data_IF_324342668488
#
_entry.id   IF_324342668488
#
_cell.length_a   1.000
_cell.length_b   1.000
_cell.length_c   1.000
_cell.angle_alpha   90.00
_cell.angle_beta   90.00
_cell.angle_gamma   90.00
#
_symmetry.space_group_name_H-M   'P 1'
#
loop_
_entity.id
_entity.type
_entity.pdbx_description
1 polymer ?
#
# COMPACT_ATOMS: atom_id res chain seq x y z
N UNK A 1 37.69 -70.99 1.06
CA UNK A 1 36.72 -69.81 1.03
C UNK A 1 37.64 -68.34 1.56
N UNK A 2 37.04 -67.96 0.31
CA UNK A 2 37.79 -66.82 -0.12
C UNK A 2 37.72 -65.18 0.34
N UNK A 3 38.50 -64.77 0.56
CA UNK A 3 39.10 -63.67 1.45
C UNK A 3 39.39 -62.51 0.22
N UNK A 4 38.18 -61.60 -0.73
CA UNK A 4 38.65 -60.53 -1.15
C UNK A 4 37.70 -59.58 -1.39
N UNK A 5 38.24 -58.40 -0.82
CA UNK A 5 38.37 -57.04 -1.42
C UNK A 5 36.75 -55.92 -1.83
N UNK A 6 36.31 -54.69 -1.52
CA UNK A 6 37.54 -53.62 -1.88
C UNK A 6 36.94 -52.45 -1.19
N UNK A 7 38.45 -51.75 -1.28
CA UNK A 7 38.05 -50.67 -0.88
C UNK A 7 37.14 -49.66 -1.89
N UNK A 8 36.29 -48.68 -1.34
CA UNK A 8 35.30 -47.76 -1.82
C UNK A 8 36.22 -46.20 -1.71
N UNK A 9 36.75 -45.60 -2.35
CA UNK A 9 37.98 -44.62 -2.67
C UNK A 9 36.87 -43.64 -3.86
N UNK A 10 36.20 -42.29 -3.26
CA UNK A 10 36.06 -41.17 -3.77
C UNK A 10 35.78 -41.10 -5.54
N UNK A 11 34.46 -40.92 -5.36
CA UNK A 11 34.19 -39.75 -6.89
C UNK A 11 33.36 -38.69 -6.70
N UNK A 12 33.21 -37.32 -6.25
CA UNK A 12 32.98 -36.37 -6.66
C UNK A 12 31.93 -36.57 -7.50
N UNK A 13 30.24 -35.89 -6.95
CA UNK A 13 29.85 -35.33 -8.06
C UNK A 13 28.72 -34.09 -7.78
N UNK A 14 29.57 -33.00 -8.12
CA UNK A 14 28.95 -31.81 -8.19
C UNK A 14 27.48 -31.67 -8.92
N UNK A 15 26.51 -31.61 -7.97
CA UNK A 15 25.21 -30.93 -8.61
C UNK A 15 25.91 -29.21 -8.68
N UNK A 16 25.40 -29.17 -9.77
CA UNK A 16 25.23 -27.62 -10.19
C UNK A 16 23.90 -27.69 -10.22
N UNK A 17 23.28 -27.17 -9.97
CA UNK A 17 21.80 -26.98 -9.71
C UNK A 17 21.60 -25.04 -9.74
N UNK A 18 22.21 -24.51 -11.06
CA UNK A 18 21.23 -23.35 -11.56
C UNK A 18 20.43 -23.22 -11.35
N UNK A 19 19.48 -22.69 -10.50
CA UNK A 19 18.43 -22.45 -10.28
C UNK A 19 17.94 -21.45 -11.83
N UNK A 20 17.55 -21.53 -12.60
CA UNK A 20 17.05 -20.59 -13.49
C UNK A 20 16.12 -19.55 -12.75
N UNK A 21 16.79 -18.24 -12.16
CA UNK A 21 15.72 -17.46 -11.63
C UNK A 21 15.23 -16.19 -12.89
N UNK A 22 15.59 -16.88 -14.22
CA UNK A 22 15.29 -15.93 -15.25
C UNK A 22 13.77 -16.08 -15.35
N UNK A 23 12.82 -17.34 -15.43
CA UNK A 23 11.68 -17.58 -15.68
C UNK A 23 10.60 -17.05 -14.90
N UNK A 24 10.37 -16.35 -14.12
CA UNK A 24 9.67 -14.98 -12.63
C UNK A 24 9.91 -14.11 -13.90
N UNK A 25 10.84 -13.25 -14.09
CA UNK A 25 10.84 -12.14 -14.48
C UNK A 25 10.21 -12.15 -16.17
N UNK A 26 10.09 -13.17 -16.71
CA UNK A 26 9.93 -13.01 -18.18
C UNK A 26 8.25 -12.93 -18.17
N UNK A 27 7.56 -13.45 -17.49
CA UNK A 27 6.10 -13.63 -17.23
C UNK A 27 5.43 -12.35 -16.62
N UNK A 28 6.12 -11.91 -16.28
CA UNK A 28 5.09 -10.16 -14.94
C UNK A 28 5.63 -9.27 -16.62
N UNK A 29 6.84 -9.27 -17.39
CA UNK A 29 6.87 -8.06 -18.74
C UNK A 29 5.79 -8.67 -19.93
N UNK A 30 5.56 -9.75 -19.95
CA UNK A 30 4.56 -9.96 -20.78
C UNK A 30 3.24 -9.53 -20.92
N UNK A 31 2.81 -9.54 -20.11
CA UNK A 31 1.29 -9.21 -19.60
C UNK A 31 1.29 -7.25 -19.67
N UNK A 32 2.44 -6.79 -18.83
CA UNK A 32 2.49 -5.30 -19.04
C UNK A 32 2.80 -4.94 -20.22
N UNK A 33 3.73 -5.52 -20.93
CA UNK A 33 3.59 -5.49 -22.52
C UNK A 33 2.84 -5.66 -23.24
N UNK A 34 1.40 -6.82 -23.01
CA UNK A 34 0.54 -7.44 -23.74
C UNK A 34 -0.71 -6.23 -23.52
N UNK A 35 -0.69 -5.90 -22.58
CA UNK A 35 -1.38 -4.69 -21.87
C UNK A 35 -1.47 -4.00 -22.76
N UNK A 36 0.11 -3.49 -22.59
CA UNK A 36 0.67 -2.17 -23.57
C UNK A 36 0.77 -1.80 -24.93
N UNK A 37 0.48 -3.54 -25.36
CA UNK A 37 -0.15 -3.65 -26.86
C UNK A 37 -1.35 -3.43 -27.51
N UNK A 38 -2.19 -4.46 -26.41
CA UNK A 38 -3.52 -3.45 -26.99
C UNK A 38 -4.09 -2.49 -26.90
N UNK A 39 -3.72 -1.51 -25.98
CA UNK A 39 -3.48 -0.18 -25.94
C UNK A 39 -3.37 0.70 -27.72
N UNK A 40 -4.18 1.55 -27.83
CA UNK A 40 -4.02 1.66 -29.13
C UNK A 40 -2.92 2.36 -29.28
N UNK A 41 -2.03 1.94 -30.72
CA UNK A 41 -0.47 1.93 -31.17
C UNK A 41 -0.51 4.15 -31.72
N UNK A 42 -1.83 4.14 -31.49
CA UNK A 42 -2.02 5.85 -31.68
C UNK A 42 -1.00 6.89 -30.39
N UNK A 43 -0.14 7.01 -30.67
CA UNK A 43 1.05 7.09 -29.39
C UNK A 43 0.72 9.00 -29.18
N UNK A 44 -0.98 9.03 -28.74
CA UNK A 44 -1.48 9.91 -27.79
C UNK A 44 -1.27 9.72 -26.45
N UNK A 45 -0.61 10.45 -25.99
CA UNK A 45 -0.20 10.96 -24.24
C UNK A 45 -1.38 10.70 -23.59
N UNK A 46 -2.26 11.48 -23.90
CA UNK A 46 -3.59 11.57 -23.54
C UNK A 46 -4.72 9.83 -22.94
N UNK A 47 -4.23 9.41 -23.72
CA UNK A 47 -5.04 8.26 -23.66
C UNK A 47 -4.69 7.06 -22.39
N UNK A 48 -3.61 7.41 -21.87
CA UNK A 48 -3.59 6.97 -20.57
C UNK A 48 -3.83 7.21 -19.53
N UNK A 49 -4.52 8.77 -19.63
CA UNK A 49 -4.51 9.62 -18.23
C UNK A 49 -6.21 9.24 -18.26
N UNK A 50 -6.89 9.24 -19.52
CA UNK A 50 -8.21 9.47 -19.78
C UNK A 50 -8.79 8.22 -19.57
N UNK A 51 -8.09 6.76 -19.17
CA UNK A 51 -8.56 5.45 -19.07
C UNK A 51 -7.94 5.19 -17.68
N UNK A 52 -7.22 5.48 -16.78
CA UNK A 52 -7.19 5.29 -15.50
C UNK A 52 -8.27 6.09 -14.98
N UNK A 53 -9.01 5.49 -13.98
CA UNK A 53 -10.21 5.51 -12.63
C UNK A 53 -9.19 6.18 -11.84
N UNK A 54 -8.44 5.63 -11.41
CA UNK A 54 -7.60 6.03 -10.02
C UNK A 54 -6.77 5.40 -9.25
N UNK A 55 -6.01 5.29 -8.49
CA UNK A 55 -5.37 4.59 -7.90
C UNK A 55 -5.66 3.60 -6.89
N UNK A 56 -4.96 2.39 -6.30
CA UNK A 56 -5.09 1.45 -5.06
C UNK A 56 -4.03 1.29 -4.16
N UNK A 57 -4.56 1.23 -3.11
CA UNK A 57 -3.20 1.77 -2.32
C UNK A 57 -3.36 0.85 -0.84
N UNK A 58 -2.87 0.68 0.36
CA UNK A 58 -2.91 0.01 1.51
C UNK A 58 -2.80 0.99 2.44
N UNK A 59 -3.45 1.14 3.75
CA UNK A 59 -2.41 1.86 4.21
C UNK A 59 -3.01 1.53 6.37
N UNK A 60 -1.87 1.89 6.56
CA UNK A 60 -2.32 1.23 8.00
C UNK A 60 -2.98 2.27 8.75
N UNK A 61 -3.76 2.29 9.78
CA UNK A 61 -4.44 2.85 10.45
C UNK A 61 -4.88 2.51 12.33
N UNK A 62 -4.30 2.83 13.05
CA UNK A 62 -3.82 2.93 14.23
C UNK A 62 -5.28 1.71 14.61
N UNK A 63 -4.53 1.08 15.56
CA UNK A 63 -6.20 -0.09 15.97
C UNK A 63 -5.67 -0.29 17.18
N UNK A 64 -7.03 -0.81 17.95
CA UNK A 64 -7.35 -1.34 19.72
C UNK A 64 -7.10 -2.96 19.33
N UNK A 65 -6.80 -4.24 19.71
CA UNK A 65 -6.29 -5.28 19.59
C UNK A 65 -6.69 -5.69 21.47
N UNK A 66 -7.66 -6.69 21.60
CA UNK A 66 -7.27 -7.72 22.31
C UNK A 66 -5.94 -8.27 22.47
N UNK A 67 -5.35 -8.47 23.71
CA UNK A 67 -4.01 -9.00 23.97
C UNK A 67 -3.77 -10.42 23.32
N UNK A 68 -4.76 -10.85 23.57
CA UNK A 68 -4.97 -12.45 22.74
C UNK A 68 -4.55 -12.16 21.23
N UNK A 69 -4.98 -11.42 20.67
CA UNK A 69 -4.65 -11.05 18.91
C UNK A 69 -3.56 -9.93 18.68
N UNK A 70 -3.13 -9.32 19.64
CA UNK A 70 -2.11 -8.08 19.66
C UNK A 70 -1.19 -8.78 18.28
N UNK A 71 -0.41 -9.34 18.66
CA UNK A 71 0.39 -9.91 17.57
C UNK A 71 0.48 -9.87 16.10
N UNK A 72 -1.49 -10.40 15.81
CA UNK A 72 -1.81 -10.52 14.27
C UNK A 72 -2.12 -8.75 13.88
N UNK A 73 -1.95 -7.64 14.79
CA UNK A 73 -2.24 -6.33 14.29
C UNK A 73 -0.95 -5.36 14.77
N UNK A 74 0.06 -6.48 15.05
CA UNK A 74 1.04 -5.55 15.02
C UNK A 74 1.64 -5.03 13.79
N UNK A 75 2.41 -4.28 13.05
CA UNK A 75 3.03 -3.56 12.20
C UNK A 75 4.20 -4.20 12.00
N UNK A 76 5.20 -3.40 11.05
CA UNK A 76 6.20 -3.87 10.70
C UNK A 76 7.21 -2.90 11.75
N UNK A 77 6.49 -1.82 11.95
CA UNK A 77 7.04 -0.53 13.30
C UNK A 77 6.51 -1.13 14.64
N UNK A 78 6.48 -2.14 14.77
CA UNK A 78 5.98 -2.89 16.43
C UNK A 78 4.39 -2.15 16.83
N UNK A 79 3.50 -1.47 16.05
CA UNK A 79 2.69 -0.60 16.73
C UNK A 79 1.39 -1.48 15.90
N UNK A 80 0.03 -1.37 17.02
CA UNK A 80 -0.85 -1.68 16.77
C UNK A 80 -1.62 -1.10 15.60
N UNK A 81 -2.10 -1.77 14.95
CA UNK A 81 -2.69 -1.18 13.28
C UNK A 81 -3.44 -2.13 12.77
N UNK A 82 -4.51 -1.78 11.67
CA UNK A 82 -5.11 -2.54 10.84
C UNK A 82 -4.73 -2.15 9.67
N UNK A 83 -4.58 -2.74 8.34
CA UNK A 83 -4.45 -2.57 7.15
C UNK A 83 -5.96 -2.21 6.77
N UNK A 84 -5.74 -1.26 5.92
CA UNK A 84 -7.11 -0.36 4.77
C UNK A 84 -6.76 -0.16 3.59
N UNK A 85 -7.33 -1.20 2.88
CA UNK A 85 -7.65 -0.94 1.46
C UNK A 85 -8.43 -0.03 0.51
N UNK A 86 -7.69 0.90 0.53
CA UNK A 86 -8.77 1.95 -0.34
C UNK A 86 -8.67 1.96 -2.04
N UNK A 87 -8.97 2.77 -3.15
CA UNK A 87 -9.34 2.97 -4.08
C UNK A 87 -9.67 4.66 -3.91
N UNK A 88 -8.92 5.38 -4.32
CA UNK A 88 -9.16 6.83 -4.74
C UNK A 88 -9.27 7.50 -6.53
N UNK A 89 -10.56 8.33 -6.59
CA UNK A 89 -9.80 8.51 -7.65
C UNK A 89 -9.23 9.75 -8.22
N UNK A 90 -8.70 10.83 -9.04
CA UNK A 90 -7.79 11.62 -8.81
C UNK A 90 -8.62 12.98 -8.63
N UNK A 91 -9.96 12.94 -7.92
CA UNK A 91 -10.59 14.03 -7.37
C UNK A 91 -10.22 13.56 -5.62
N UNK A 92 -9.44 12.71 -5.39
CA UNK A 92 -9.01 12.58 -4.14
C UNK A 92 -10.25 11.97 -3.50
N UNK A 93 -11.03 11.43 -3.68
CA UNK A 93 -12.30 11.19 -3.54
C UNK A 93 -12.07 9.31 -3.34
N UNK A 94 -12.49 8.81 -2.50
CA UNK A 94 -12.34 7.31 -1.81
C UNK A 94 -13.48 6.59 -2.69
N UNK A 95 -13.48 6.00 -3.65
CA UNK A 95 -14.70 5.26 -4.67
C UNK A 95 -14.56 3.92 -4.14
N UNK A 96 -13.83 3.13 -3.06
CA UNK A 96 -13.92 1.57 -2.68
C UNK A 96 -13.14 1.89 -0.78
N UNK A 97 -13.23 1.63 0.41
CA UNK A 97 -12.83 1.07 1.40
C UNK A 97 -13.22 -0.22 1.87
N UNK A 98 -11.61 -0.83 2.01
CA UNK A 98 -12.06 -2.40 2.73
C UNK A 98 -11.07 -2.59 3.80
N UNK A 99 -12.17 -2.45 4.79
CA UNK A 99 -11.51 -2.21 6.38
C UNK A 99 -11.28 -3.52 7.13
N UNK A 100 -10.74 -4.03 8.21
CA UNK A 100 -11.02 -5.09 9.36
C UNK A 100 -9.53 -6.28 9.00
N UNK A 101 -8.92 -5.67 8.47
CA UNK A 101 -7.42 -6.86 8.23
C UNK A 101 -6.24 -6.41 9.47
N UNK A 102 -5.95 -7.17 10.34
CA UNK A 102 -5.05 -7.07 10.65
C UNK A 102 -3.72 -6.62 10.38
N UNK A 103 -2.72 -5.57 10.91
CA UNK A 103 -1.38 -4.88 10.41
C UNK A 103 -0.37 -5.91 10.10
N UNK A 104 -0.54 -7.20 10.31
CA UNK A 104 0.46 -8.02 9.79
C UNK A 104 0.15 -8.03 8.82
N UNK A 105 -0.85 -8.47 7.90
CA UNK A 105 -1.69 -8.22 6.77
C UNK A 105 -0.82 -7.84 5.21
N UNK A 106 -0.21 -8.24 4.07
CA UNK A 106 0.09 -7.82 3.15
C UNK A 106 -0.74 -7.16 2.15
N UNK A 107 -0.53 -6.21 1.68
CA UNK A 107 -1.34 -5.23 0.82
C UNK A 107 -1.48 -6.62 -0.15
N UNK A 108 -1.15 -7.02 -0.43
CA UNK A 108 -1.35 -8.30 -2.14
C UNK A 108 -2.61 -8.76 -1.38
N UNK A 109 -2.29 -9.75 -0.06
CA UNK A 109 -2.99 -10.48 0.78
C UNK A 109 -4.80 -9.69 0.53
N UNK A 110 -4.64 -8.64 1.38
CA UNK A 110 -6.01 -7.88 1.45
C UNK A 110 -6.91 -7.93 -0.13
N UNK A 111 -6.00 -7.04 -0.73
CA UNK A 111 -6.35 -7.00 -2.15
C UNK A 111 -7.33 -8.34 -3.15
N UNK A 112 -6.48 -9.44 -2.86
CA UNK A 112 -7.03 -10.32 -3.45
C UNK A 112 -7.99 -11.41 -2.87
N UNK A 113 -8.48 -10.81 -1.37
CA UNK A 113 -9.61 -10.93 -1.01
C UNK A 113 -10.66 -10.19 -1.41
N UNK A 114 -10.31 -8.53 -1.51
CA UNK A 114 -11.04 -7.65 -1.66
C UNK A 114 -11.71 -8.14 -3.19
N UNK A 115 -11.18 -9.28 -3.57
CA UNK A 115 -11.32 -9.55 -5.01
C UNK A 115 -12.34 -10.66 -5.16
N UNK A 116 -12.54 -11.17 -4.31
CA UNK A 116 -12.67 -12.94 -4.18
C UNK A 116 -14.29 -13.06 -3.88
N UNK A 117 -14.51 -11.98 -3.21
CA UNK A 117 -16.66 -12.15 -2.71
C UNK A 117 -16.90 -10.99 -3.23
N UNK A 118 -18.08 -11.19 -4.09
CA UNK A 118 -19.30 -10.42 -4.78
C UNK A 118 -19.81 -9.36 -3.65
N UNK A 119 -19.85 -10.11 -2.56
CA UNK A 119 -20.26 -9.47 -1.17
C UNK A 119 -19.13 -8.28 -0.86
N UNK A 120 -18.39 -8.17 -1.18
CA UNK A 120 -17.09 -7.10 -0.69
C UNK A 120 -17.39 -5.79 -1.98
N UNK A 121 -18.11 -5.83 -3.12
CA UNK A 121 -18.51 -4.38 -3.75
C UNK A 121 -17.74 -4.12 -4.70
N UNK A 122 -16.54 -5.04 -4.57
CA UNK A 122 -15.40 -4.28 -5.29
C UNK A 122 -15.81 -3.91 -6.78
N UNK A 123 -15.45 -2.35 -7.10
CA UNK A 123 -15.41 -1.21 -8.15
C UNK A 123 -15.44 -2.15 -9.62
N UNK A 124 -15.26 -3.34 -10.12
CA UNK A 124 -14.45 -3.67 -10.90
C UNK A 124 -14.52 -2.33 -12.34
N UNK A 125 -13.44 -2.39 -13.05
CA UNK A 125 -13.44 -1.25 -14.00
C UNK A 125 -13.81 -1.71 -15.46
N UNK A 126 -14.83 -1.08 -16.30
CA UNK A 126 -15.83 -1.41 -17.23
C UNK A 126 -14.48 -1.58 -18.75
N UNK A 127 -14.52 -2.26 -19.27
CA UNK A 127 -13.94 -2.44 -20.72
C UNK A 127 -13.28 -1.87 -21.20
N UNK A 128 -11.32 -1.06 -21.14
CA UNK A 128 -11.14 -0.35 -21.43
C UNK A 128 -10.32 0.60 -20.07
N UNK A 129 -10.84 1.02 -19.39
CA UNK A 129 -10.75 1.18 -18.28
C UNK A 129 -9.78 0.26 -17.25
N UNK A 130 -9.13 1.31 -16.20
CA UNK A 130 -7.96 0.09 -15.19
C UNK A 130 -8.01 0.94 -13.88
N UNK A 131 -7.45 0.91 -13.44
CA UNK A 131 -6.49 1.15 -11.82
C UNK A 131 -5.04 1.12 -11.95
N UNK A 132 -4.43 1.79 -11.24
CA UNK A 132 -2.96 1.96 -10.67
C UNK A 132 -2.70 1.25 -9.59
N UNK A 133 -2.00 0.27 -9.39
CA UNK A 133 -1.49 -0.55 -8.34
C UNK A 133 -0.15 -0.24 -7.76
N UNK A 134 0.29 -0.48 -6.64
CA UNK A 134 2.08 -0.20 -6.37
C UNK A 134 2.16 -1.56 -6.75
N UNK A 135 3.95 -2.21 -6.92
CA UNK A 135 4.54 -2.98 -7.24
C UNK A 135 4.34 -4.39 -6.63
N UNK A 136 4.04 -4.58 -5.13
CA UNK A 136 3.58 -5.69 -4.37
C UNK A 136 2.62 -6.39 -5.10
N UNK A 137 1.59 -5.85 -5.59
CA UNK A 137 0.39 -6.07 -6.51
C UNK A 137 0.06 -7.27 -7.10
N UNK A 138 -0.59 -8.09 -7.42
CA UNK A 138 -0.35 -9.27 -8.48
C UNK A 138 -0.91 -8.30 -9.84
N UNK A 139 -0.09 -8.12 -10.97
CA UNK A 139 -0.68 -7.90 -12.34
C UNK A 139 -1.56 -9.00 -12.51
N UNK A 140 -2.55 -7.98 -12.30
CA UNK A 140 -4.28 -9.00 -12.94
C UNK A 140 -4.73 -7.63 -13.74
N UNK A 141 -5.49 -8.44 -14.63
CA UNK A 141 -6.23 -7.60 -15.73
C UNK A 141 -6.77 -6.52 -14.89
N UNK A 142 -7.10 -5.49 -15.21
CA UNK A 142 -7.11 -4.16 -14.92
C UNK A 142 -6.96 -3.00 -14.00
N UNK A 143 -5.44 -3.55 -13.53
CA UNK A 143 -4.89 -3.47 -12.52
C UNK A 143 -2.92 -2.74 -12.92
N UNK A 144 -2.82 -2.43 -13.09
CA UNK A 144 -1.63 -1.50 -13.52
C UNK A 144 -0.33 -1.24 -12.29
N UNK A 145 0.54 -2.31 -12.13
CA UNK A 145 1.30 -2.12 -11.47
C UNK A 145 2.59 -1.31 -12.23
N UNK A 146 3.88 -1.05 -11.97
CA UNK A 146 4.67 0.00 -12.36
C UNK A 146 5.58 -1.19 -13.12
N UNK A 147 6.14 -0.89 -14.22
CA UNK A 147 7.44 -2.04 -14.86
C UNK A 147 8.15 -2.19 -13.56
N UNK A 148 8.89 -3.82 -13.18
CA UNK A 148 9.84 -3.93 -12.16
C UNK A 148 10.88 -3.40 -12.58
N UNK A 149 11.64 -3.39 -11.42
CA UNK A 149 12.93 -3.05 -11.88
C UNK A 149 14.32 -2.36 -12.15
N UNK A 150 13.01 -0.94 -12.63
CA UNK A 150 13.65 0.22 -13.31
C UNK A 150 12.74 1.04 -12.21
N UNK A 151 14.44 1.42 -11.70
CA UNK A 151 14.41 2.18 -10.30
C UNK A 151 14.82 3.41 -10.28
N UNK A 152 12.95 4.18 -10.15
CA UNK A 152 12.30 5.39 -10.04
C UNK A 152 13.24 6.30 -8.77
N UNK A 153 14.39 7.42 -8.47
CA UNK A 153 14.83 7.79 -7.72
C UNK A 153 14.19 9.23 -7.79
N UNK A 154 13.65 9.31 -6.18
CA UNK A 154 12.93 10.62 -5.83
C UNK A 154 13.54 12.01 -6.35
N UNK A 155 14.70 11.82 -6.26
CA UNK A 155 15.31 13.06 -6.58
C UNK A 155 15.59 13.90 -7.98
N UNK A 156 15.11 12.90 -8.87
CA UNK A 156 14.93 13.66 -10.31
C UNK A 156 14.05 14.44 -10.86
N UNK A 157 12.76 14.36 -10.02
CA UNK A 157 11.78 15.56 -10.16
C UNK A 157 11.76 16.65 -10.91
N UNK A 158 13.33 17.68 -10.36
CA UNK A 158 13.54 19.09 -10.20
C UNK A 158 14.03 19.37 -11.73
N UNK A 159 14.74 18.27 -12.15
CA UNK A 159 15.85 18.58 -13.89
C UNK A 159 15.10 18.50 -14.93
N UNK A 160 16.24 18.85 -15.73
CA UNK A 160 15.74 18.46 -17.14
C UNK A 160 16.13 16.72 -17.46
N UNK A 161 15.25 16.22 -17.18
CA UNK A 161 15.69 14.79 -16.83
C UNK A 161 15.03 14.28 -18.41
N UNK A 162 16.10 13.38 -18.54
CA UNK A 162 16.43 12.67 -19.81
C UNK A 162 15.72 11.08 -19.44
N UNK A 163 14.72 10.75 -20.18
CA UNK A 163 13.88 9.81 -19.80
C UNK A 163 14.92 8.07 -20.49
N UNK A 164 15.77 7.23 -19.67
CA UNK A 164 16.41 6.07 -20.32
C UNK A 164 15.68 5.09 -21.44
N UNK A 165 14.58 5.18 -21.26
CA UNK A 165 13.58 4.59 -22.16
C UNK A 165 12.05 4.89 -21.84
N UNK A 166 11.15 3.77 -22.79
CA UNK A 166 9.75 4.25 -22.53
C UNK A 166 9.08 3.51 -21.00
N UNK A 167 9.78 2.94 -20.27
CA UNK A 167 9.56 2.26 -19.35
C UNK A 167 9.79 3.29 -17.90
N UNK A 168 10.84 3.76 -17.95
CA UNK A 168 11.38 4.52 -17.33
C UNK A 168 10.47 6.11 -17.22
N UNK A 169 9.56 6.32 -18.27
CA UNK A 169 9.06 7.34 -18.97
C UNK A 169 7.71 6.89 -17.92
N UNK A 170 6.82 5.65 -18.29
CA UNK A 170 5.99 5.13 -17.91
C UNK A 170 5.77 5.03 -16.25
N UNK A 171 6.89 4.87 -15.83
CA UNK A 171 7.20 4.86 -14.08
C UNK A 171 7.18 5.72 -13.56
N UNK A 172 7.83 6.82 -14.25
CA UNK A 172 7.37 8.09 -14.06
C UNK A 172 6.48 8.94 -13.58
N UNK A 173 5.77 8.18 -14.50
CA UNK A 173 3.96 8.87 -15.09
C UNK A 173 2.53 8.35 -13.99
N UNK A 174 3.24 6.95 -13.83
CA UNK A 174 2.50 6.22 -12.90
C UNK A 174 2.72 6.44 -11.59
N UNK A 175 4.04 6.69 -10.91
CA UNK A 175 3.96 7.62 -9.99
C UNK A 175 3.64 8.44 -9.07
N UNK A 176 3.50 9.41 -10.67
CA UNK A 176 3.08 10.53 -10.35
C UNK A 176 1.88 10.50 -10.66
N UNK A 177 1.13 9.40 -10.82
CA UNK A 177 -0.46 9.77 -10.95
C UNK A 177 -1.06 9.09 -9.56
N UNK A 178 -0.25 7.97 -8.85
CA UNK A 178 0.09 7.19 -7.84
C UNK A 178 -0.28 8.23 -6.76
N UNK A 179 1.00 9.36 -6.34
CA UNK A 179 0.75 9.89 -5.79
C UNK A 179 -0.34 10.75 -4.63
N UNK A 180 -1.75 10.73 -6.17
CA UNK A 180 -3.08 10.87 -5.62
C UNK A 180 -3.33 10.39 -4.54
N UNK A 181 -3.29 8.78 -4.12
CA UNK A 181 -4.16 8.14 -3.10
C UNK A 181 -2.85 8.12 -1.64
N UNK A 182 -1.47 8.36 -2.16
CA UNK A 182 -0.92 8.99 -0.88
C UNK A 182 -1.32 10.30 -0.32
N UNK A 183 -1.41 11.10 -0.95
CA UNK A 183 -2.09 12.36 -0.72
C UNK A 183 -3.60 12.37 0.07
N UNK A 184 -3.95 11.87 -0.92
CA UNK A 184 -5.66 11.59 0.37
C UNK A 184 -5.38 10.58 1.46
N UNK A 185 -4.65 9.78 1.56
CA UNK A 185 -4.17 9.04 2.70
C UNK A 185 -3.95 9.95 4.17
N UNK A 186 -2.46 10.85 4.04
CA UNK A 186 -2.42 12.03 4.60
C UNK A 186 -3.56 12.82 4.88
N UNK A 187 -4.27 13.23 4.06
CA UNK A 187 -5.49 14.14 4.06
C UNK A 187 -6.33 13.98 4.97
N UNK A 188 -6.63 11.94 5.07
CA UNK A 188 -7.69 11.70 5.84
C UNK A 188 -7.52 11.73 7.38
N UNK A 189 -5.89 11.34 7.34
CA UNK A 189 -5.06 11.30 8.43
C UNK A 189 -4.93 12.43 9.08
N UNK A 190 -4.82 13.59 8.35
CA UNK A 190 -4.24 14.81 9.24
C UNK A 190 -5.42 15.12 9.62
N UNK A 191 -6.76 15.34 8.83
CA UNK A 191 -8.20 15.70 9.73
C UNK A 191 -8.99 14.71 10.63
N UNK A 192 -8.88 13.57 10.46
CA UNK A 192 -9.45 12.33 11.18
C UNK A 192 -8.36 12.09 12.10
N UNK A 193 -8.11 13.19 13.31
CA UNK A 193 -7.10 12.28 13.93
C UNK A 193 -7.14 11.22 15.31
N UNK A 194 -8.44 10.63 15.10
CA UNK A 194 -9.35 9.26 15.70
C UNK A 194 -8.32 8.25 14.61
N UNK A 195 -8.14 8.18 13.42
CA UNK A 195 -7.47 6.97 12.89
C UNK A 195 -5.96 7.05 13.23
N UNK A 196 -5.39 8.53 13.92
CA UNK A 196 -3.94 8.38 14.57
C UNK A 196 -4.13 7.49 16.06
N UNK A 197 -4.51 8.05 16.56
CA UNK A 197 -4.99 7.25 17.97
C UNK A 197 -6.39 6.34 18.34
N UNK A 198 -6.83 5.29 17.58
CA UNK A 198 -8.11 4.45 17.64
C UNK A 198 -8.22 3.88 18.73
N UNK A 199 -9.68 4.67 19.35
CA UNK A 199 -10.37 3.75 20.99
C UNK A 199 -10.36 2.93 20.22
N UNK A 200 -10.19 2.33 22.10
CA UNK A 200 -10.71 0.78 22.36
C UNK A 200 -11.75 0.03 22.02
N UNK A 201 -12.71 0.06 20.82
CA UNK A 201 -13.46 -0.50 20.46
C UNK A 201 -13.16 -2.30 19.93
N UNK A 202 -14.13 -3.02 19.24
CA UNK A 202 -13.82 -3.97 18.87
C UNK A 202 -13.05 -3.95 17.59
N UNK A 203 -12.49 -4.66 16.66
CA UNK A 203 -12.42 -4.67 15.78
C UNK A 203 -12.91 -4.09 14.18
N UNK A 204 -14.18 -4.59 13.90
CA UNK A 204 -15.52 -4.91 13.12
C UNK A 204 -15.62 -2.98 13.54
N UNK A 205 -15.96 -2.60 14.70
CA UNK A 205 -16.64 -1.23 14.86
C UNK A 205 -15.42 -0.64 14.10
N UNK A 206 -13.79 -0.11 15.03
CA UNK A 206 -13.06 0.42 14.46
C UNK A 206 -12.96 0.83 12.81
N UNK A 207 -13.10 -0.47 11.97
CA UNK A 207 -13.21 -0.75 10.69
C UNK A 207 -14.75 0.17 10.18
N UNK A 208 -15.48 -0.02 10.96
CA UNK A 208 -17.00 1.35 10.81
C UNK A 208 -16.66 2.66 10.45
N UNK A 209 -15.59 2.98 11.96
CA UNK A 209 -14.96 4.54 12.16
C UNK A 209 -14.37 5.06 10.90
N UNK A 210 -13.22 4.15 10.11
CA UNK A 210 -12.42 3.93 9.01
C UNK A 210 -13.18 4.47 8.03
N UNK A 211 -14.15 3.80 7.85
CA UNK A 211 -15.45 3.76 6.68
C UNK A 211 -15.84 5.42 7.03
N UNK A 212 -16.61 5.58 8.22
CA UNK A 212 -17.09 6.84 8.53
C UNK A 212 -16.67 7.77 8.18
N UNK A 213 -15.02 8.10 8.53
CA UNK A 213 -14.14 9.28 7.87
C UNK A 213 -13.87 9.17 6.50
N UNK A 214 -13.57 7.90 5.88
CA UNK A 214 -13.35 7.96 4.52
C UNK A 214 -15.06 8.73 3.80
N UNK A 215 -16.09 8.27 4.28
CA UNK A 215 -17.18 9.09 3.74
C UNK A 215 -17.43 10.12 3.90
N UNK A 216 -17.09 11.08 5.45
CA UNK A 216 -17.27 12.32 5.42
C UNK A 216 -15.81 13.19 4.50
N UNK A 217 -14.86 12.66 4.44
CA UNK A 217 -13.88 13.17 3.76
C UNK A 217 -14.73 13.62 1.90
N UNK A 218 -15.32 12.14 1.96
CA UNK A 218 -15.88 12.80 0.57
C UNK A 218 -16.99 13.56 0.30
N UNK A 219 -18.08 13.55 1.48
CA UNK A 219 -18.80 14.61 1.32
C UNK A 219 -18.03 15.89 1.81
N UNK A 220 -17.09 16.55 2.49
CA UNK A 220 -16.63 17.41 2.84
C UNK A 220 -16.18 18.03 1.28
N UNK A 221 -15.52 17.38 0.98
CA UNK A 221 -14.88 17.62 -0.56
C UNK A 221 -16.26 17.87 -1.54
N UNK A 222 -17.44 17.25 -1.74
CA UNK A 222 -18.19 18.07 -2.20
C UNK A 222 -19.07 19.09 -1.92
N UNK A 223 -18.98 19.39 -0.65
CA UNK A 223 -19.95 20.55 -0.03
C UNK A 223 -18.96 21.73 0.41
N UNK A 224 -17.83 21.71 0.23
CA UNK A 224 -16.97 22.35 1.18
C UNK A 224 -15.60 22.55 0.31
N UNK A 225 -15.34 23.50 -1.51
CA UNK A 225 -14.20 23.06 -2.02
C UNK A 225 -13.26 24.06 -1.37
N UNK A 226 -13.32 25.06 -0.49
CA UNK A 226 -12.36 26.07 0.38
C UNK A 226 -11.75 25.49 1.54
N UNK A 227 -12.08 24.09 1.69
CA UNK A 227 -11.32 23.58 2.98
C UNK A 227 -10.41 24.02 3.36
N UNK A 228 -10.08 24.40 4.29
CA UNK A 228 -8.14 24.59 4.76
C UNK A 228 -7.75 22.98 4.65
N UNK A 229 -7.73 22.44 4.82
CA UNK A 229 -6.97 20.70 4.84
C UNK A 229 -6.82 20.67 3.37
N UNK A 230 -7.95 20.64 2.49
CA UNK A 230 -8.07 20.35 1.47
C UNK A 230 -7.07 21.50 0.47
N UNK A 231 -7.23 22.86 0.78
CA UNK A 231 -6.52 23.95 -0.18
C UNK A 231 -5.33 24.08 0.42
N UNK A 232 -4.50 23.39 1.71
CA UNK A 232 -3.35 22.91 2.20
C UNK A 232 -2.68 21.70 0.87
N UNK A 233 -3.30 20.91 1.05
CA UNK A 233 -3.07 20.05 0.04
C UNK A 233 -2.81 19.79 -1.50
N UNK A 234 -3.76 20.61 -2.08
CA UNK A 234 -3.75 21.31 -2.81
C UNK A 234 -2.11 22.24 -3.21
N UNK A 235 -2.44 23.28 -2.19
CA UNK A 235 -0.96 24.17 -2.59
C UNK A 235 0.45 23.60 -2.38
N UNK A 236 0.12 22.50 -1.82
CA UNK A 236 1.68 21.48 -2.04
C UNK A 236 1.61 20.96 -3.27
N UNK A 237 0.41 20.73 -3.84
CA UNK A 237 0.71 20.00 -6.03
C UNK A 237 1.12 21.23 -6.26
N UNK A 238 1.30 22.40 -6.06
CA UNK A 238 1.70 23.48 -6.83
C UNK A 238 3.31 23.90 -6.44
N UNK A 239 3.34 24.01 -5.33
CA UNK A 239 4.93 24.61 -4.82
C UNK A 239 5.94 23.40 -4.60
N UNK A 240 5.85 22.01 -4.99
CA UNK A 240 6.60 20.75 -5.29
C UNK A 240 6.85 20.62 -3.23
N UNK A 241 6.04 21.38 -2.70
CA UNK A 241 6.03 20.64 -1.04
C UNK A 241 5.54 19.79 -0.77
N UNK A 242 6.31 18.87 0.00
CA UNK A 242 6.10 17.14 0.53
C UNK A 242 5.04 18.02 1.44
N UNK A 243 4.13 17.37 1.37
CA UNK A 243 3.03 17.09 3.25
C UNK A 243 4.34 16.53 3.56
N UNK A 244 4.42 16.40 5.15
CA UNK A 244 5.12 15.47 5.41
C UNK A 244 4.47 14.65 5.37
N UNK A 245 5.19 13.29 4.74
CA UNK A 245 4.34 12.28 5.30
C UNK A 245 4.31 12.07 7.04
N UNK A 246 3.41 11.85 7.38
CA UNK A 246 2.82 11.33 8.86
C UNK A 246 4.01 10.41 8.89
N UNK A 247 5.64 10.77 9.09
CA UNK A 247 6.51 10.00 9.75
C UNK A 247 5.84 9.23 10.91
N UNK A 248 5.83 8.25 11.20
CA UNK A 248 5.44 7.74 11.82
C UNK A 248 6.42 8.09 13.20
N UNK A 249 6.43 9.46 14.14
CA UNK A 249 6.59 10.33 14.67
C UNK A 249 7.24 9.21 15.93
N UNK A 250 8.50 8.98 16.00
CA UNK A 250 8.82 8.24 16.94
C UNK A 250 8.96 9.36 18.43
N UNK A 251 7.74 9.29 18.78
CA UNK A 251 7.66 9.97 20.23
C UNK A 251 7.52 8.29 21.29
N UNK A 252 8.83 8.31 21.61
CA UNK A 252 9.40 7.47 22.81
C UNK A 252 8.21 8.25 23.89
N UNK A 253 7.20 7.58 24.53
CA UNK A 253 6.80 7.63 25.50
C UNK A 253 7.25 7.20 26.60
N UNK A 254 7.82 8.17 27.63
CA UNK A 254 8.45 7.49 28.98
C UNK A 254 6.89 6.54 29.60
N UNK A 255 7.30 5.43 30.34
CA UNK A 255 6.67 4.90 30.97
C UNK A 255 6.89 5.68 32.20
N UNK A 256 6.04 6.09 32.45
CA UNK A 256 6.02 6.62 33.81
C UNK A 256 5.21 5.31 35.04
N UNK A 257 6.20 4.78 35.18
CA UNK A 257 5.53 3.81 36.40
C UNK A 257 4.74 4.75 37.62
N UNK A 258 3.48 4.37 37.48
CA UNK A 258 2.56 4.66 38.68
C UNK A 258 2.10 3.57 39.65
N UNK A 259 3.07 2.31 39.83
CA UNK A 259 2.59 1.96 40.54
C UNK A 259 3.62 1.83 42.01
N UNK A 260 3.36 2.18 43.23
CA UNK A 260 3.56 2.21 44.57
C UNK A 260 2.84 2.97 45.24
N UNK A 261 1.97 2.98 45.87
CA UNK A 261 0.67 3.76 46.96
C UNK A 261 -0.10 2.36 47.41
N UNK A 262 0.22 1.46 48.12
CA UNK A 262 -0.47 1.04 49.91
C UNK A 262 0.18 -0.33 49.78
N UNK A 263 0.94 -0.44 50.85
CA UNK A 263 0.86 -1.69 51.78
C UNK A 263 1.32 -0.98 52.94
N UNK A 264 0.59 -0.39 53.47
CA UNK A 264 0.02 -1.27 54.86
C UNK A 264 0.57 -1.47 56.12
N UNK A 265 0.73 -0.09 56.79
CA UNK A 265 1.40 -0.29 58.10
C UNK A 265 -0.16 -0.87 59.11
N UNK A 266 0.28 -2.45 59.51
CA UNK A 266 -0.77 -2.40 60.37
C UNK A 266 -0.63 -4.09 61.27
N UNK A 267 0.69 -4.19 62.08
CA UNK A 267 0.01 -5.57 63.14
C UNK A 267 1.05 -5.36 64.11
N UNK A 268 0.82 -5.56 65.25
CA UNK A 268 2.06 -6.20 66.45
C UNK A 268 2.33 -7.20 66.20
#
# INVERSE_FOLDING_TARGET
MDHETNSAETRSIETNSEIDDTSSSISHNSEADEFMRTYPSSGDEATMQEKCLGALDGTMISASAPARRANAYRNRYNRIAQNVLCLCDFNMKFTYVYTGWEGTAHDARVFLDALSRARNGFPWPDPGYYYLVDSPFPCIEKFMPPYPRERYHRSDRYGARQFRGYKDYFNFRHSSLRIVIERTFALLKNRFQILKAMPRYRPSRQGMIVTACCTLHNLIKTVAPNDEYIQHALGLQFNGGNMPEGEDVDETEEVVDMSHESAGAMAA
#
